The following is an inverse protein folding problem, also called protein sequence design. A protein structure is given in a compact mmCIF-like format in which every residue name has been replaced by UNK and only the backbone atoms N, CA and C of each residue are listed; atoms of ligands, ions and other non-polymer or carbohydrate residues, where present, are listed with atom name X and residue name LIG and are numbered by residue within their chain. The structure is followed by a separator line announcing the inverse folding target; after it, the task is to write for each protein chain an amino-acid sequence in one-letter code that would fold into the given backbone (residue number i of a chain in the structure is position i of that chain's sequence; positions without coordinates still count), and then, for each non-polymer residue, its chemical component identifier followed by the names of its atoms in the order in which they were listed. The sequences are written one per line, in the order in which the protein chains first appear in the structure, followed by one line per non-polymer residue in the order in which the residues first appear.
data_IF_508770956130
#
_entry.id   IF_508770956130
#
_cell.length_a   1.000
_cell.length_b   1.000
_cell.length_c   1.000
_cell.angle_alpha   90.00
_cell.angle_beta   90.00
_cell.angle_gamma   90.00
#
_symmetry.space_group_name_H-M   'P 1'
#
loop_
_entity.id
_entity.type
_entity.pdbx_description
1 polymer ?
#
# COMPACT_ATOMS: atom_id res chain seq x y z
N UNK A 1 -16.35 -9.44 -6.80
CA UNK A 1 -15.87 -8.95 -7.44
C UNK A 1 -14.66 -9.72 -7.85
N UNK A 2 -13.94 -11.01 -7.16
CA UNK A 2 -13.20 -11.34 -7.97
C UNK A 2 -13.07 -12.36 -9.02
N UNK A 3 -14.38 -13.32 -8.39
CA UNK A 3 -15.12 -13.86 -9.12
C UNK A 3 -15.53 -13.44 -10.84
N UNK A 4 -16.54 -12.42 -10.61
CA UNK A 4 -16.85 -11.78 -11.43
C UNK A 4 -15.83 -11.04 -12.71
N UNK A 5 -14.34 -10.93 -12.00
CA UNK A 5 -13.35 -10.20 -13.17
C UNK A 5 -12.78 -11.62 -13.79
N UNK A 6 -12.75 -12.77 -12.99
CA UNK A 6 -12.78 -14.18 -13.57
C UNK A 6 -13.64 -14.64 -14.92
N UNK A 7 -14.61 -14.62 -14.15
CA UNK A 7 -15.77 -14.67 -15.33
C UNK A 7 -15.73 -13.46 -16.82
N UNK A 8 -15.43 -12.48 -16.20
CA UNK A 8 -15.47 -11.58 -17.54
C UNK A 8 -14.23 -11.39 -18.41
N UNK A 9 -12.88 -12.04 -17.77
CA UNK A 9 -11.66 -12.16 -18.46
C UNK A 9 -11.28 -13.46 -18.40
N UNK A 10 -11.16 -13.89 -19.85
CA UNK A 10 -10.19 -15.52 -19.42
C UNK A 10 -8.79 -15.64 -19.63
N UNK A 11 -8.52 -13.94 -19.50
CA UNK A 11 -7.21 -13.81 -19.49
C UNK A 11 -6.05 -13.96 -18.27
N UNK A 12 -7.06 -13.63 -17.37
CA UNK A 12 -6.68 -13.94 -15.78
C UNK A 12 -6.57 -15.17 -15.42
N UNK A 13 -5.38 -15.29 -15.03
CA UNK A 13 -4.86 -16.42 -14.33
C UNK A 13 -5.50 -16.97 -12.49
N UNK A 14 -5.22 -15.68 -11.95
CA UNK A 14 -5.18 -15.52 -10.70
C UNK A 14 -5.63 -14.23 -10.38
N UNK A 15 -6.24 -13.93 -9.36
CA UNK A 15 -7.08 -12.92 -8.48
C UNK A 15 -6.07 -13.09 -7.24
N UNK A 16 -5.80 -12.06 -6.55
CA UNK A 16 -5.44 -11.84 -5.52
C UNK A 16 -6.22 -10.95 -4.55
N UNK A 17 -6.54 -11.48 -2.82
CA UNK A 17 -7.93 -11.07 -2.31
C UNK A 17 -6.90 -10.77 -1.01
N UNK A 18 -7.61 -9.45 -1.12
CA UNK A 18 -6.82 -8.70 0.11
C UNK A 18 -5.35 -8.39 0.20
N UNK A 19 -4.99 -7.74 1.31
CA UNK A 19 -3.31 -7.30 1.42
C UNK A 19 -2.76 -8.52 0.14
N UNK A 20 -1.83 -8.15 -0.56
CA UNK A 20 -1.20 -9.07 -1.44
C UNK A 20 -0.31 -9.79 -1.33
N UNK A 21 1.01 -8.75 -0.67
CA UNK A 21 2.41 -9.35 -0.48
C UNK A 21 2.64 -10.32 -0.32
N UNK A 22 1.91 -11.22 0.86
CA UNK A 22 2.28 -12.05 1.37
C UNK A 22 1.93 -13.24 0.69
N UNK A 23 0.49 -13.20 0.22
CA UNK A 23 0.20 -14.00 -1.11
C UNK A 23 0.75 -14.12 -2.28
N UNK A 24 1.31 -12.72 -2.84
CA UNK A 24 1.96 -13.23 -4.16
C UNK A 24 3.22 -13.63 -4.03
N UNK A 25 4.00 -13.20 -2.68
CA UNK A 25 4.94 -14.18 -2.13
C UNK A 25 4.98 -15.83 -2.28
N UNK A 26 4.18 -16.36 -1.60
CA UNK A 26 3.51 -17.51 -1.58
C UNK A 26 3.17 -18.08 -2.90
N UNK A 27 2.50 -17.12 -3.91
CA UNK A 27 2.36 -17.70 -5.32
C UNK A 27 3.64 -17.83 -6.24
N UNK A 28 4.67 -17.45 -5.80
CA UNK A 28 6.31 -17.37 -6.45
C UNK A 28 6.87 -18.32 -6.23
N UNK A 29 6.78 -18.82 -4.83
CA UNK A 29 7.25 -19.42 -3.83
C UNK A 29 7.02 -21.40 -4.29
N UNK A 30 5.63 -20.68 -4.46
CA UNK A 30 5.15 -22.43 -4.74
C UNK A 30 5.30 -22.40 -6.32
N UNK A 31 5.18 -21.61 -7.06
CA UNK A 31 5.49 -22.00 -8.24
C UNK A 31 7.09 -22.18 -8.72
N UNK A 32 8.27 -21.24 -7.93
CA UNK A 32 9.43 -22.22 -8.13
C UNK A 32 9.96 -23.26 -7.90
N UNK A 33 9.15 -23.29 -6.62
CA UNK A 33 9.09 -25.18 -5.83
C UNK A 33 8.95 -26.30 -6.62
N UNK A 34 7.36 -25.90 -7.21
CA UNK A 34 6.42 -27.30 -7.46
C UNK A 34 6.28 -27.13 -8.89
N UNK A 35 6.50 -26.17 -9.77
CA UNK A 35 6.33 -25.67 -11.17
C UNK A 35 4.78 -25.31 -11.48
N UNK A 36 4.39 -25.47 -10.23
CA UNK A 36 2.71 -25.02 -10.77
C UNK A 36 2.40 -23.86 -9.39
N UNK A 37 0.99 -23.86 -9.50
CA UNK A 37 0.64 -22.79 -8.45
C UNK A 37 -0.55 -23.65 -7.62
N UNK A 38 -0.16 -23.99 -6.07
CA UNK A 38 -0.74 -24.40 -5.46
C UNK A 38 -2.44 -23.17 -4.84
N UNK A 39 -3.67 -24.54 -5.68
CA UNK A 39 -5.11 -23.69 -5.77
C UNK A 39 -5.80 -23.67 -4.14
N UNK A 40 -4.57 -24.47 -3.31
CA UNK A 40 -5.46 -24.24 -2.05
C UNK A 40 -4.89 -22.94 -1.23
N UNK A 41 -4.14 -22.23 -1.49
CA UNK A 41 -3.30 -20.96 -0.97
C UNK A 41 -4.38 -20.11 -0.72
N UNK A 42 -4.54 -19.58 0.79
CA UNK A 42 -5.47 -18.35 1.19
C UNK A 42 -5.08 -17.51 -0.04
N UNK A 43 -5.73 -16.45 -0.03
CA UNK A 43 -6.10 -15.19 -0.60
C UNK A 43 -5.88 -15.71 -1.90
N UNK A 44 -6.30 -16.26 -2.80
CA UNK A 44 -6.36 -16.60 -3.78
C UNK A 44 -7.83 -17.03 -4.54
N UNK A 45 -8.01 -16.40 -6.20
CA UNK A 45 -9.22 -17.08 -6.73
C UNK A 45 -8.22 -17.30 -7.89
N UNK A 46 -8.51 -18.78 -8.19
CA UNK A 46 -7.98 -19.26 -9.70
C UNK A 46 -9.14 -20.29 -10.05
N UNK A 47 -8.72 -20.31 -12.02
CA UNK A 47 -9.46 -21.34 -12.33
C UNK A 47 -9.03 -22.65 -12.45
N UNK A 48 -9.66 -23.80 -12.60
CA UNK A 48 -9.38 -24.87 -12.22
C UNK A 48 -9.11 -25.67 -13.91
N UNK A 49 -8.67 -26.66 -13.96
CA UNK A 49 -8.68 -27.36 -15.09
C UNK A 49 -9.97 -27.70 -16.52
N UNK A 50 -10.72 -27.84 -15.23
CA UNK A 50 -12.29 -27.77 -15.87
C UNK A 50 -13.36 -26.26 -16.44
N UNK A 51 -12.37 -25.48 -15.72
CA UNK A 51 -12.34 -23.99 -16.26
C UNK A 51 -13.21 -23.35 -15.29
N UNK A 52 -13.75 -24.00 -14.02
CA UNK A 52 -14.04 -24.05 -12.44
C UNK A 52 -13.58 -22.62 -12.07
N UNK A 53 -14.22 -21.47 -12.06
CA UNK A 53 -13.59 -20.56 -10.64
C UNK A 53 -13.53 -21.15 -9.00
N UNK A 54 -12.37 -21.15 -8.67
CA UNK A 54 -12.26 -21.48 -6.99
C UNK A 54 -11.51 -20.03 -6.34
N UNK A 55 -12.39 -19.93 -5.57
CA UNK A 55 -12.47 -18.65 -4.33
C UNK A 55 -12.03 -18.96 -2.99
N UNK A 56 -10.97 -19.03 -2.58
CA UNK A 56 -10.68 -19.66 -1.20
C UNK A 56 -10.91 -18.29 -0.47
N UNK A 57 -10.09 -19.01 0.68
CA UNK A 57 -10.87 -17.81 2.38
C UNK A 57 -9.72 -16.32 1.97
N UNK A 58 -9.98 -15.72 2.23
CA UNK A 58 -9.02 -14.47 1.97
C UNK A 58 -7.78 -14.34 3.03
N UNK A 59 -6.86 -14.02 2.97
CA UNK A 59 -5.69 -14.01 3.48
C UNK A 59 -6.10 -13.12 5.09
N UNK A 60 -5.54 -13.23 5.89
CA UNK A 60 -5.69 -12.40 7.16
C UNK A 60 -4.97 -11.00 7.11
N UNK A 61 -5.25 -10.14 7.53
CA UNK A 61 -4.67 -8.74 7.10
C UNK A 61 -3.37 -8.77 7.64
N UNK A 62 -2.09 -8.07 7.28
CA UNK A 62 -1.11 -7.52 7.87
C UNK A 62 -1.12 -6.76 9.47
N UNK A 63 -0.50 -7.83 10.60
CA UNK A 63 -1.25 -6.91 11.87
C UNK A 63 0.15 -6.24 11.95
N UNK A 64 1.35 -5.68 11.89
CA UNK A 64 1.86 -4.93 11.95
C UNK A 64 3.22 -4.84 10.51
N UNK A 65 2.60 -3.38 10.31
CA UNK A 65 2.92 -3.10 8.78
C UNK A 65 4.74 -3.13 8.22
N UNK A 66 5.05 -2.92 9.59
CA UNK A 66 6.54 -2.97 9.33
C UNK A 66 7.00 -4.61 8.93
N UNK A 67 6.01 -5.38 8.79
CA UNK A 67 6.76 -6.60 8.45
C UNK A 67 6.43 -6.60 6.57
N UNK A 68 5.96 -5.49 6.21
CA UNK A 68 5.93 -5.40 4.79
C UNK A 68 7.18 -4.09 4.11
N UNK A 69 7.88 -5.36 3.27
CA UNK A 69 8.78 -4.48 2.75
C UNK A 69 8.54 -3.03 2.55
N UNK A 70 9.00 -1.77 2.57
CA UNK A 70 9.00 -0.89 1.63
C UNK A 70 9.08 -1.05 -0.04
N UNK A 71 8.28 -0.06 -0.81
CA UNK A 71 8.26 0.00 -2.22
C UNK A 71 9.79 -0.03 -2.75
N UNK A 72 9.85 -0.84 -3.82
CA UNK A 72 11.64 -1.08 -4.49
C UNK A 72 11.47 0.26 -5.64
N UNK A 73 11.92 1.04 -5.54
CA UNK A 73 11.70 2.41 -6.80
C UNK A 73 12.79 2.07 -8.08
N UNK A 74 13.90 1.02 -7.40
CA UNK A 74 14.94 1.16 -8.73
C UNK A 74 14.40 0.82 -10.00
N UNK A 75 13.49 -0.52 -10.12
CA UNK A 75 12.73 -0.49 -11.60
C UNK A 75 11.84 0.50 -12.02
N UNK A 76 11.51 1.85 -11.56
CA UNK A 76 10.56 2.73 -11.97
C UNK A 76 11.22 4.08 -12.87
N UNK A 77 10.59 4.70 -13.96
CA UNK A 77 11.43 5.31 -14.37
C UNK A 77 11.19 6.65 -13.61
N UNK A 78 11.62 6.84 -12.51
CA UNK A 78 11.23 8.21 -11.61
C UNK A 78 11.73 9.81 -12.35
N UNK A 79 12.38 9.75 -12.87
CA UNK A 79 13.03 11.06 -13.27
C UNK A 79 11.82 11.40 -14.28
N UNK A 80 10.95 10.66 -14.91
CA UNK A 80 10.06 11.34 -16.06
C UNK A 80 8.43 11.34 -14.76
N UNK A 81 8.53 10.95 -13.80
CA UNK A 81 7.52 11.34 -12.95
C UNK A 81 8.01 12.75 -12.15
N UNK A 82 9.02 13.00 -11.75
CA UNK A 82 9.53 14.13 -11.65
C UNK A 82 9.47 15.25 -12.19
N UNK A 83 9.78 14.96 -13.19
CA UNK A 83 9.73 15.66 -14.66
C UNK A 83 8.41 16.59 -15.15
N UNK A 84 7.57 15.91 -14.84
CA UNK A 84 6.51 15.78 -15.23
C UNK A 84 5.66 16.52 -13.91
N UNK A 85 6.11 16.47 -13.17
CA UNK A 85 5.55 16.64 -11.96
C UNK A 85 4.72 16.32 -11.55
N UNK A 86 4.16 15.04 -11.03
CA UNK A 86 3.10 14.34 -11.11
C UNK A 86 2.89 14.17 -9.25
N UNK A 87 1.84 14.82 -8.56
CA UNK A 87 1.59 14.79 -7.52
C UNK A 87 0.13 14.37 -7.16
N UNK A 88 -0.54 14.13 -6.37
CA UNK A 88 -1.53 13.47 -5.78
C UNK A 88 -2.38 14.91 -4.83
N UNK A 89 -1.54 15.61 -4.80
CA UNK A 89 -2.23 16.65 -3.95
C UNK A 89 -1.48 17.93 -4.67
N UNK A 90 -1.28 19.15 -3.54
CA UNK A 90 -0.68 19.98 -4.46
C UNK A 90 0.68 20.38 -4.45
N UNK A 91 0.95 21.25 -6.37
CA UNK A 91 2.20 20.95 -6.58
C UNK A 91 2.66 22.40 -6.37
N UNK A 92 4.23 22.04 -5.12
CA UNK A 92 4.95 23.08 -4.54
C UNK A 92 6.12 23.00 -5.28
N UNK A 93 6.20 22.60 -6.66
CA UNK A 93 7.83 22.16 -7.29
C UNK A 93 8.71 21.08 -6.27
N UNK A 94 9.59 20.68 -7.02
CA UNK A 94 10.26 19.74 -6.51
C UNK A 94 10.09 18.63 -6.95
N UNK A 95 10.65 17.84 -6.07
CA UNK A 95 10.48 16.31 -6.76
C UNK A 95 9.43 15.71 -5.75
N UNK A 96 8.41 14.84 -6.03
CA UNK A 96 7.44 14.36 -5.17
C UNK A 96 7.06 12.85 -4.67
N UNK A 97 7.28 12.16 -3.94
CA UNK A 97 6.65 10.88 -3.70
C UNK A 97 6.31 10.87 -2.86
N UNK A 98 5.25 9.34 -3.19
CA UNK A 98 4.26 8.78 -2.62
C UNK A 98 4.51 8.25 -1.03
N UNK A 99 3.40 8.59 -0.21
CA UNK A 99 4.08 7.38 0.98
C UNK A 99 3.00 7.11 1.91
N UNK A 100 2.83 5.86 2.14
CA UNK A 100 1.90 5.34 2.93
C UNK A 100 2.54 4.60 4.71
N UNK A 101 1.52 5.76 5.77
CA UNK A 101 2.06 5.50 6.90
C UNK A 101 0.82 4.37 7.58
N UNK A 102 -0.37 4.46 7.16
CA UNK A 102 -1.05 3.70 7.38
C UNK A 102 -2.31 3.15 6.26
N UNK A 103 -2.75 2.05 6.59
CA UNK A 103 -3.65 1.18 5.58
C UNK A 103 -5.00 1.14 6.59
N UNK A 104 -6.34 1.22 5.56
CA UNK A 104 -7.59 1.14 6.25
C UNK A 104 -8.01 2.71 6.89
N UNK A 105 -9.37 2.76 7.41
CA UNK A 105 -10.12 3.70 7.28
C UNK A 105 -10.88 3.34 8.74
N UNK A 106 -11.05 3.89 9.65
CA UNK A 106 -12.26 2.99 11.06
C UNK A 106 -13.82 3.97 10.77
N UNK A 107 -13.79 4.54 9.70
CA UNK A 107 -14.92 4.85 9.30
C UNK A 107 -16.15 4.77 8.32
N UNK A 108 -17.24 4.50 8.13
CA UNK A 108 -17.96 3.74 7.69
C UNK A 108 -18.76 4.21 6.63
N UNK A 109 -18.10 5.76 6.19
CA UNK A 109 -18.75 6.58 4.94
C UNK A 109 -19.61 5.68 3.94
N UNK A 110 -21.20 6.13 3.28
CA UNK A 110 -22.17 5.31 2.93
C UNK A 110 -21.23 5.39 1.04
N UNK A 111 -20.70 5.77 1.21
CA UNK A 111 -20.24 5.61 -0.43
C UNK A 111 -18.57 5.67 -0.54
N UNK A 112 -17.86 5.05 0.21
CA UNK A 112 -16.87 5.08 0.32
C UNK A 112 -16.61 3.06 0.37
N UNK A 113 -15.99 2.78 -0.58
CA UNK A 113 -15.56 1.30 -0.72
C UNK A 113 -14.87 0.40 0.65
N UNK A 114 -14.19 1.46 1.33
CA UNK A 114 -13.29 1.01 2.55
C UNK A 114 -13.73 -0.14 3.31
N UNK A 115 -14.76 -0.04 3.70
CA UNK A 115 -15.66 -1.03 4.58
C UNK A 115 -15.41 -2.47 3.83
N UNK A 116 -15.72 -2.65 2.82
CA UNK A 116 -15.39 -3.70 2.01
C UNK A 116 -14.20 -4.45 1.29
N UNK A 117 -13.14 -3.31 1.23
CA UNK A 117 -11.94 -3.34 0.89
C UNK A 117 -10.94 -3.64 1.47
N UNK A 118 -10.69 -2.85 3.08
CA UNK A 118 -9.77 -3.08 4.07
C UNK A 118 -10.29 -3.59 5.06
N UNK A 119 -11.71 -3.76 5.35
CA UNK A 119 -12.62 -3.13 6.93
C UNK A 119 -12.17 -1.93 7.37
N UNK A 120 -13.20 -1.65 8.52
CA UNK A 120 -13.14 -0.63 9.65
C UNK A 120 -11.41 -0.46 10.62
N UNK A 121 -10.45 -1.53 10.20
CA UNK A 121 -9.59 -1.93 11.15
C UNK A 121 -8.45 -0.87 10.31
N UNK A 122 -7.79 0.46 11.44
CA UNK A 122 -6.97 1.00 11.07
C UNK A 122 -5.82 0.73 11.09
N UNK A 123 -4.79 0.55 10.13
CA UNK A 123 -3.25 -0.12 10.84
C UNK A 123 -2.53 0.51 10.37
N UNK A 124 -1.31 1.21 11.49
CA UNK A 124 -0.97 2.16 11.37
C UNK A 124 0.88 1.74 11.42
N UNK A 125 1.69 2.54 10.72
CA UNK A 125 2.90 1.79 10.79
C UNK A 125 3.89 2.86 11.87
N UNK A 126 5.28 2.28 12.95
CA UNK A 126 5.38 3.37 13.42
C UNK A 126 5.99 4.81 13.05
N UNK A 127 6.04 5.58 13.58
CA UNK A 127 6.13 6.81 12.92
C UNK A 127 8.08 7.10 12.96
N UNK A 128 8.69 6.11 13.20
CA UNK A 128 10.04 6.46 12.89
C UNK A 128 10.19 5.25 11.44
N UNK A 129 9.54 3.65 11.56
CA UNK A 129 9.91 3.88 10.03
C UNK A 129 9.24 4.37 9.39
N UNK A 130 8.16 5.21 9.08
CA UNK A 130 7.78 6.06 8.45
C UNK A 130 9.32 7.68 7.81
N UNK A 131 9.67 7.74 8.98
CA UNK A 131 10.44 8.34 9.51
C UNK A 131 11.50 8.11 8.15
N UNK A 132 12.20 6.68 8.67
CA UNK A 132 13.52 6.11 8.23
C UNK A 132 13.25 5.96 6.21
N UNK A 133 11.98 5.48 6.09
CA UNK A 133 11.59 5.86 4.89
C UNK A 133 11.83 7.15 3.90
N UNK A 134 11.27 8.04 4.13
CA UNK A 134 11.39 9.20 4.02
C UNK A 134 12.62 9.44 4.03
N UNK A 135 14.02 9.70 5.06
CA UNK A 135 14.28 9.69 5.39
C UNK A 135 15.78 8.95 3.69
N UNK A 136 15.30 7.92 3.89
CA UNK A 136 15.84 6.97 2.26
C UNK A 136 15.99 7.70 1.11
N UNK A 137 14.35 8.32 0.96
CA UNK A 137 13.87 8.87 -0.35
C UNK A 137 14.79 9.99 -0.44
N UNK A 138 14.67 11.18 0.54
CA UNK A 138 15.50 12.06 0.65
C UNK A 138 17.38 11.77 0.25
N UNK A 139 17.55 11.07 0.90
CA UNK A 139 18.58 11.10 0.43
C UNK A 139 19.56 9.98 -1.22
N UNK A 140 18.55 8.97 -1.30
CA UNK A 140 18.80 8.55 -2.33
C UNK A 140 17.86 8.69 -3.64
N UNK A 141 16.61 9.63 -3.64
CA UNK A 141 16.22 9.96 -4.93
C UNK A 141 15.86 11.62 -4.63
N UNK A 142 17.03 12.36 -3.53
CA UNK A 142 16.64 13.80 -3.41
C UNK A 142 14.82 14.41 -3.47
N UNK A 143 14.68 13.84 -2.62
CA UNK A 143 12.85 14.10 -2.47
C UNK A 143 12.57 15.40 -1.93
N UNK A 144 11.92 16.01 -2.23
CA UNK A 144 11.56 17.47 -1.32
C UNK A 144 10.54 17.18 -1.00
N UNK A 145 9.43 16.62 -1.37
CA UNK A 145 7.99 16.88 -0.84
C UNK A 145 7.22 15.11 -1.03
N UNK A 146 6.54 14.99 0.00
CA UNK A 146 5.98 13.86 0.25
C UNK A 146 4.12 13.93 -0.07
N UNK A 147 3.76 12.90 -0.67
CA UNK A 147 2.25 12.71 -0.71
C UNK A 147 1.73 11.63 0.08
N UNK A 148 1.45 11.53 1.22
CA UNK A 148 0.47 10.74 2.31
C UNK A 148 -0.46 10.30 1.12
N UNK A 149 -0.63 8.78 0.91
CA UNK A 149 -1.71 8.30 0.13
C UNK A 149 -2.84 7.69 1.03
N UNK A 150 -2.34 7.40 2.05
CA UNK A 150 -3.33 6.90 3.12
C UNK A 150 -4.76 7.43 2.91
N UNK A 151 -5.84 6.32 3.28
CA UNK A 151 -7.60 6.87 3.35
C UNK A 151 -7.79 7.76 4.34
N UNK A 152 -7.06 7.22 5.71
CA UNK A 152 -6.94 8.70 6.45
C UNK A 152 -5.51 8.56 7.86
N UNK A 153 -5.04 9.41 7.27
CA UNK A 153 -3.36 9.27 8.05
C UNK A 153 -3.49 9.59 9.22
N UNK A 154 -4.20 10.78 9.92
CA UNK A 154 -4.19 11.20 11.17
C UNK A 154 -5.76 10.44 11.62
N UNK A 155 -5.58 9.39 12.80
CA UNK A 155 -6.90 9.30 14.21
C UNK A 155 -6.24 9.47 14.81
N UNK A 156 -4.66 9.03 15.25
CA UNK A 156 -4.39 9.13 16.59
C UNK A 156 -3.01 10.06 16.87
N UNK A 157 -3.62 11.23 17.67
CA UNK A 157 -3.18 12.25 18.08
C UNK A 157 -1.46 12.28 18.51
N UNK A 158 -1.31 10.96 19.24
CA UNK A 158 0.01 10.72 19.25
C UNK A 158 1.00 10.04 18.81
N UNK A 159 0.90 9.80 17.60
CA UNK A 159 0.88 9.38 16.25
C UNK A 159 1.98 10.54 15.88
N UNK A 160 0.95 11.10 15.24
CA UNK A 160 1.52 12.30 14.39
C UNK A 160 2.16 13.39 15.24
N UNK A 161 2.20 13.59 16.87
CA UNK A 161 3.06 14.31 17.68
C UNK A 161 4.37 13.67 17.67
N UNK A 162 4.45 12.40 17.54
CA UNK A 162 5.37 11.54 17.45
C UNK A 162 6.42 11.58 16.16
N UNK A 163 5.61 11.76 15.43
CA UNK A 163 6.45 11.73 13.61
C UNK A 163 6.51 12.96 13.36
N UNK A 164 6.15 13.96 13.80
CA UNK A 164 6.44 15.74 13.82
C UNK A 164 7.42 15.73 14.47
N UNK A 165 7.84 15.68 15.75
CA UNK A 165 9.03 15.46 16.49
C UNK A 165 10.40 14.93 15.81
N UNK A 166 10.20 13.51 14.92
CA UNK A 166 11.07 13.03 14.77
C UNK A 166 11.81 13.75 13.67
N UNK A 167 10.98 14.52 12.40
CA UNK A 167 11.43 15.28 11.49
C UNK A 167 11.61 16.52 12.03
N UNK A 168 11.61 17.39 12.85
CA UNK A 168 12.09 18.27 13.49
C UNK A 168 13.43 18.42 14.18
N UNK A 169 12.94 17.01 15.19
CA UNK A 169 14.75 16.60 15.99
C UNK A 169 15.86 15.99 14.97
N UNK A 170 15.67 15.37 14.09
CA UNK A 170 16.21 15.06 13.12
C UNK A 170 16.87 16.11 11.58
N UNK A 171 16.16 17.26 12.02
CA UNK A 171 16.25 18.33 11.01
C UNK A 171 15.93 17.92 9.36
N UNK A 172 14.72 16.66 8.68
CA UNK A 172 14.40 16.54 8.18
C UNK A 172 13.54 17.79 7.35
N UNK A 173 14.26 18.29 6.56
CA UNK A 173 13.14 19.55 5.72
C UNK A 173 12.89 18.85 4.51
N UNK A 174 11.69 18.85 4.84
CA UNK A 174 10.44 18.19 3.38
C UNK A 174 9.37 19.33 3.66
N UNK A 175 8.47 18.96 2.51
CA UNK A 175 7.08 19.21 2.47
C UNK A 175 6.63 18.14 2.46
N UNK A 176 5.25 17.88 3.55
CA UNK A 176 4.59 16.94 3.06
C UNK A 176 2.82 17.12 3.26
N UNK A 177 2.06 16.26 2.67
CA UNK A 177 0.76 17.10 2.95
C UNK A 177 -0.10 15.55 2.62
N UNK A 178 -1.60 16.00 3.35
CA UNK A 178 -2.36 14.70 3.45
C UNK A 178 -3.59 14.51 2.43
N UNK A 179 -3.16 14.40 0.85
CA UNK A 179 -4.41 15.11 0.01
C UNK A 179 -5.69 14.39 -0.03
N UNK A 180 -5.86 12.84 0.73
CA UNK A 180 -7.17 12.60 1.26
C UNK A 180 -7.73 13.11 2.56
N UNK A 181 -7.31 14.23 3.05
CA UNK A 181 -7.28 14.71 4.48
C UNK A 181 -7.29 14.13 5.48
N UNK A 182 -8.15 14.70 6.62
CA UNK A 182 -7.83 14.21 8.04
C UNK A 182 -9.45 14.47 8.68
N UNK A 183 -9.86 13.90 9.20
CA UNK A 183 -10.84 14.06 10.30
C UNK A 183 -10.44 14.39 11.70
N UNK A 184 -10.32 15.60 12.16
CA UNK A 184 -10.20 16.05 13.55
C UNK A 184 -11.38 15.60 14.50
#
# INVERSE_FOLDING_TARGET
LPKYSMESAQEIDICVLGEGEITLQNILQNIQKNGSIDKNLPGICVRDKDGEIIQNITQSRIKDLADSAWPDWEGFPLENYFSEGHGFGVSYGGRTMPILASRGCPYECTFCSNPLMWTTLWNVRDPEDVYNEMKLYVEKYQITNFDFYDLTAIVKKKWIVDFCNLLIKNNLNVIWQLPSGTRS
#
